data_IF_605540819058
#
_entry.id   IF_605540819058
#
_cell.length_a   1.000
_cell.length_b   1.000
_cell.length_c   1.000
_cell.angle_alpha   90.00
_cell.angle_beta   90.00
_cell.angle_gamma   90.00
#
_symmetry.space_group_name_H-M   'P 1'
#
loop_
_entity.id
_entity.type
_entity.pdbx_description
1 polymer ?
#
# COMPACT_ATOMS: atom_id res chain seq x y z
N UNK A 1 5.84 -34.47 15.89
CA UNK A 1 5.83 -33.51 16.45
C UNK A 1 4.80 -32.72 15.77
N UNK A 2 3.46 -31.64 16.84
CA UNK A 2 2.53 -31.37 15.64
C UNK A 2 2.75 -29.96 14.67
N UNK A 3 2.51 -29.67 13.84
CA UNK A 3 2.97 -28.60 12.99
C UNK A 3 2.19 -27.76 13.45
N UNK A 4 2.72 -26.60 14.36
CA UNK A 4 2.50 -25.54 14.83
C UNK A 4 1.47 -24.58 13.68
N UNK A 5 2.47 -24.48 12.60
CA UNK A 5 1.75 -23.70 11.23
C UNK A 5 0.65 -23.96 10.91
N UNK A 6 0.49 -25.50 10.31
CA UNK A 6 -0.82 -26.07 10.03
C UNK A 6 -2.35 -25.80 11.09
N UNK A 7 -1.58 -26.24 12.50
CA UNK A 7 -3.07 -25.44 13.37
C UNK A 7 -2.85 -24.29 13.74
N UNK A 8 -2.35 -23.23 13.55
CA UNK A 8 -2.56 -22.18 13.57
C UNK A 8 -3.62 -21.71 12.26
N UNK A 9 -3.26 -22.11 11.08
CA UNK A 9 -3.77 -21.83 9.88
C UNK A 9 -5.34 -22.58 10.09
N UNK A 10 -5.08 -23.29 10.96
CA UNK A 10 -6.91 -23.86 10.75
C UNK A 10 -7.69 -23.16 11.95
N UNK A 11 -7.07 -22.74 13.07
CA UNK A 11 -7.89 -22.13 13.85
C UNK A 11 -8.06 -20.25 12.90
N UNK A 12 -6.96 -19.72 12.37
CA UNK A 12 -6.96 -18.83 12.02
C UNK A 12 -8.31 -18.89 10.68
N UNK A 13 -8.28 -19.43 9.89
CA UNK A 13 -9.11 -19.86 9.06
C UNK A 13 -10.56 -20.50 9.80
N UNK A 14 -11.17 -20.62 10.77
CA UNK A 14 -12.19 -20.98 11.24
C UNK A 14 -12.94 -20.08 12.23
N UNK A 15 -11.79 -19.38 12.90
CA UNK A 15 -12.59 -17.87 13.02
C UNK A 15 -12.48 -16.27 11.88
N UNK A 16 -11.79 -16.88 10.93
CA UNK A 16 -11.77 -15.95 9.70
C UNK A 16 -13.17 -16.37 9.18
N UNK A 17 -13.40 -17.39 9.32
CA UNK A 17 -14.79 -17.45 8.30
C UNK A 17 -16.45 -17.30 9.43
N UNK A 18 -16.23 -17.34 10.96
CA UNK A 18 -16.58 -17.14 11.47
C UNK A 18 -16.95 -15.07 11.54
N UNK A 19 -15.94 -14.22 11.26
CA UNK A 19 -16.16 -12.89 11.13
C UNK A 19 -16.63 -12.43 10.15
N UNK A 20 -16.21 -13.34 8.69
CA UNK A 20 -16.95 -13.04 7.48
C UNK A 20 -18.61 -13.75 7.52
N UNK A 21 -19.25 -14.81 8.36
CA UNK A 21 -20.19 -15.14 8.27
C UNK A 21 -21.53 -13.82 9.27
N UNK A 22 -20.46 -13.12 9.97
CA UNK A 22 -20.83 -12.18 10.96
C UNK A 22 -21.08 -10.96 10.15
N UNK A 23 -20.38 -10.64 9.19
CA UNK A 23 -20.39 -9.28 8.40
C UNK A 23 -21.17 -9.27 7.77
N UNK A 24 -22.02 -8.11 8.01
CA UNK A 24 -23.16 -7.65 7.10
C UNK A 24 -23.05 -7.14 5.85
N UNK A 25 -21.76 -6.06 5.84
CA UNK A 25 -21.38 -6.15 4.15
C UNK A 25 -21.05 -7.21 3.52
N UNK A 26 -20.29 -8.02 3.81
CA UNK A 26 -19.69 -9.05 3.35
C UNK A 26 -20.76 -10.20 2.99
N UNK A 27 -21.30 -10.56 3.53
CA UNK A 27 -22.63 -11.09 3.14
C UNK A 27 -23.63 -10.60 2.44
N UNK A 28 -23.61 -9.46 2.76
CA UNK A 28 -24.59 -8.59 1.42
C UNK A 28 -24.26 -8.47 0.01
N UNK A 29 -22.59 -8.19 -0.28
CA UNK A 29 -22.16 -8.21 -1.64
C UNK A 29 -21.85 -9.62 -2.11
N UNK A 30 -21.84 -10.63 -1.17
CA UNK A 30 -21.83 -11.99 -1.80
C UNK A 30 -23.00 -12.48 -2.12
N UNK A 31 -24.46 -12.04 -1.37
CA UNK A 31 -25.61 -12.53 -2.51
C UNK A 31 -25.76 -11.62 -3.40
N UNK A 32 -25.33 -10.00 -3.46
CA UNK A 32 -25.49 -9.38 -4.83
C UNK A 32 -24.81 -10.12 -5.78
N UNK A 33 -23.40 -10.87 -5.36
CA UNK A 33 -22.66 -11.49 -6.39
C UNK A 33 -23.44 -12.73 -6.94
N UNK A 34 -23.92 -13.26 -5.98
CA UNK A 34 -24.99 -14.70 -6.62
C UNK A 34 -26.10 -14.31 -7.28
N UNK A 35 -26.32 -13.36 -6.65
CA UNK A 35 -27.95 -12.75 -7.27
C UNK A 35 -27.27 -12.16 -8.65
N UNK A 36 -26.20 -11.66 -9.41
CA UNK A 36 -25.64 -10.84 -10.68
C UNK A 36 -25.72 -9.96 -10.65
N UNK A 37 -26.06 -8.88 -9.39
CA UNK A 37 -26.56 -7.72 -9.00
C UNK A 37 -25.28 -6.72 -8.34
N UNK A 38 -24.36 -7.51 -8.30
CA UNK A 38 -23.46 -6.26 -7.42
C UNK A 38 -22.67 -5.74 -8.90
N UNK A 39 -21.72 -4.89 -8.30
CA UNK A 39 -20.92 -3.54 -9.11
C UNK A 39 -19.72 -3.52 -8.73
N UNK A 40 -18.90 -3.49 -9.57
CA UNK A 40 -17.26 -3.60 -9.37
C UNK A 40 -16.85 -2.63 -8.42
N UNK A 41 -17.23 -1.49 -8.10
CA UNK A 41 -16.95 -1.26 -6.90
C UNK A 41 -16.93 -2.00 -5.34
N UNK A 42 -18.97 -2.55 -5.34
CA UNK A 42 -19.16 -3.06 -3.87
C UNK A 42 -17.66 -4.37 -3.76
N UNK A 43 -17.07 -5.24 -5.23
CA UNK A 43 -16.12 -6.08 -5.06
C UNK A 43 -14.73 -5.45 -4.42
N UNK A 44 -15.18 -3.89 -4.71
CA UNK A 44 -13.86 -3.41 -4.75
C UNK A 44 -13.29 -3.32 -3.11
N UNK A 45 -15.15 -2.90 -2.44
CA UNK A 45 -15.00 -2.28 -1.30
C UNK A 45 -15.14 -3.99 -0.39
N UNK A 46 -15.48 -5.26 -0.74
CA UNK A 46 -15.29 -6.32 -0.48
C UNK A 46 -13.48 -6.94 -0.22
N UNK A 47 -13.03 -7.03 -0.78
CA UNK A 47 -11.74 -6.64 -0.85
C UNK A 47 -11.15 -6.14 0.32
N UNK A 48 -11.26 -5.04 0.82
CA UNK A 48 -10.96 -4.41 1.52
C UNK A 48 -11.58 -5.02 3.02
N UNK A 49 -12.76 -5.39 3.00
CA UNK A 49 -13.66 -5.92 4.31
C UNK A 49 -13.01 -7.35 4.37
N UNK A 50 -12.56 -8.08 3.39
CA UNK A 50 -12.06 -9.69 3.78
C UNK A 50 -10.28 -8.99 4.28
N UNK A 51 -9.64 -8.60 3.69
CA UNK A 51 -8.16 -8.27 4.44
C UNK A 51 -8.58 -7.50 5.90
N UNK A 52 -9.25 -7.32 6.02
CA UNK A 52 -9.84 -6.41 7.43
C UNK A 52 -9.60 -7.87 8.21
N UNK A 53 -11.03 -8.85 7.85
CA UNK A 53 -11.62 -9.78 8.55
C UNK A 53 -10.02 -10.37 9.02
N UNK A 54 -9.50 -11.15 8.37
CA UNK A 54 -8.41 -11.74 7.49
C UNK A 54 -6.90 -11.22 8.30
N UNK A 55 -7.00 -10.06 8.84
CA UNK A 55 -6.12 -9.45 10.01
C UNK A 55 -6.36 -9.41 11.06
N UNK A 56 -7.50 -9.31 11.36
CA UNK A 56 -8.34 -9.37 12.95
C UNK A 56 -8.02 -11.46 13.12
N UNK A 57 -7.92 -12.33 12.01
CA UNK A 57 -8.06 -13.57 12.62
C UNK A 57 -6.15 -13.93 12.90
N UNK A 58 -5.47 -13.26 11.81
CA UNK A 58 -4.18 -13.46 11.92
C UNK A 58 -3.69 -12.53 13.85
N UNK A 59 -4.71 -11.44 14.03
CA UNK A 59 -3.99 -10.80 15.29
C UNK A 59 -4.55 -11.34 16.48
N UNK A 60 -5.64 -12.71 16.26
CA UNK A 60 -6.19 -13.28 17.41
C UNK A 60 -5.31 -14.88 17.76
N UNK A 61 -4.82 -14.65 16.97
CA UNK A 61 -3.97 -16.64 16.81
C UNK A 61 -2.79 -16.61 16.95
N UNK A 62 -1.76 -15.20 16.43
CA UNK A 62 -0.24 -14.80 16.25
C UNK A 62 -0.06 -14.17 17.49
N UNK A 63 1.08 -14.79 18.09
CA UNK A 63 1.43 -14.64 19.76
C UNK A 63 2.57 -15.17 20.13
N UNK A 64 3.40 -14.47 21.01
CA UNK A 64 4.84 -15.34 21.39
C UNK A 64 4.27 -16.38 22.00
N UNK A 65 3.04 -16.35 22.79
CA UNK A 65 3.21 -17.58 23.50
C UNK A 65 2.31 -18.89 22.40
N UNK A 66 1.85 -18.72 21.32
CA UNK A 66 1.42 -19.19 20.45
C UNK A 66 2.52 -20.07 19.65
N UNK A 67 3.42 -19.57 19.83
CA UNK A 67 4.85 -20.01 19.03
C UNK A 67 6.09 -20.56 19.80
N UNK A 68 6.37 -21.42 19.32
CA UNK A 68 7.82 -22.34 19.13
C UNK A 68 9.04 -21.33 20.01
N UNK A 69 9.41 -21.45 21.27
CA UNK A 69 10.14 -20.80 21.75
C UNK A 69 9.88 -19.54 21.52
N UNK A 70 9.05 -18.84 21.35
CA UNK A 70 8.18 -17.56 21.52
C UNK A 70 8.69 -16.61 20.20
N UNK A 71 9.25 -17.64 19.15
CA UNK A 71 9.82 -17.22 17.97
C UNK A 71 8.98 -17.52 16.81
N UNK A 72 8.62 -16.52 15.80
CA UNK A 72 8.13 -16.55 14.25
C UNK A 72 9.53 -17.23 13.47
N UNK A 73 9.06 -18.70 13.00
CA UNK A 73 9.60 -19.70 11.85
C UNK A 73 9.14 -19.23 10.60
N UNK A 74 9.92 -19.17 9.69
CA UNK A 74 9.69 -18.72 8.31
C UNK A 74 8.86 -19.65 7.60
N UNK A 75 8.77 -21.16 8.09
CA UNK A 75 7.88 -22.25 7.58
C UNK A 75 6.57 -21.75 8.10
N UNK A 76 6.24 -21.25 9.48
CA UNK A 76 5.02 -21.32 9.77
C UNK A 76 4.62 -19.33 9.38
N UNK A 77 5.45 -19.00 9.46
CA UNK A 77 4.80 -17.66 8.87
C UNK A 77 4.41 -17.83 7.41
N UNK A 78 4.90 -18.53 6.68
CA UNK A 78 4.54 -18.95 5.26
C UNK A 78 3.50 -19.79 4.89
N UNK A 79 3.50 -20.47 6.14
CA UNK A 79 2.29 -21.50 5.89
C UNK A 79 0.78 -21.01 6.63
N UNK A 80 0.89 -19.56 7.32
CA UNK A 80 0.08 -19.06 7.82
C UNK A 80 -0.65 -18.34 6.07
N UNK A 81 0.27 -17.77 6.01
CA UNK A 81 -0.02 -15.99 5.17
C UNK A 81 -0.36 -16.72 3.84
N UNK A 82 0.51 -17.79 3.21
CA UNK A 82 -0.32 -18.25 1.88
C UNK A 82 -0.74 -19.21 1.97
N UNK A 83 -1.55 -19.55 3.10
CA UNK A 83 -2.94 -20.46 2.94
C UNK A 83 -3.97 -19.29 3.44
N UNK A 84 -3.75 -18.68 4.39
CA UNK A 84 -4.88 -16.88 4.21
C UNK A 84 -4.49 -16.27 2.86
N UNK A 85 -3.64 -16.04 2.25
CA UNK A 85 -4.04 -15.10 1.01
C UNK A 85 -4.60 -15.92 0.11
N UNK A 86 -4.47 -17.17 -0.32
CA UNK A 86 -4.93 -17.96 -1.35
C UNK A 86 -5.93 -17.93 -1.13
N UNK A 87 -6.78 -18.23 -0.07
CA UNK A 87 -8.57 -17.83 0.50
C UNK A 87 -9.07 -16.73 0.09
N UNK A 88 -8.14 -15.99 0.30
CA UNK A 88 -8.40 -14.42 0.06
C UNK A 88 -8.49 -13.88 -1.70
N UNK A 89 -7.52 -14.66 -2.15
CA UNK A 89 -7.52 -14.45 -4.09
C UNK A 89 -8.50 -14.87 -4.36
N UNK A 90 -8.83 -16.16 -4.25
CA UNK A 90 -10.11 -17.37 -4.71
C UNK A 90 -11.41 -16.52 -4.57
N UNK A 91 -11.69 -16.18 -3.16
CA UNK A 91 -12.90 -15.55 -2.50
C UNK A 91 -12.88 -13.91 -3.79
N UNK A 92 -11.47 -13.50 -3.97
CA UNK A 92 -12.20 -11.82 -4.20
C UNK A 92 -11.88 -11.85 -6.50
N UNK A 93 -10.91 -12.84 -6.78
CA UNK A 93 -11.14 -13.03 -8.15
C UNK A 93 -12.34 -14.05 -8.37
N UNK A 94 -13.06 -14.75 -7.84
CA UNK A 94 -14.39 -15.44 -7.88
C UNK A 94 -15.23 -14.38 -7.94
N UNK A 95 -15.47 -13.56 -6.79
CA UNK A 95 -16.54 -12.60 -7.09
C UNK A 95 -16.18 -11.67 -7.95
N UNK A 96 -14.79 -11.02 -8.40
CA UNK A 96 -14.89 -10.27 -9.22
C UNK A 96 -15.31 -10.81 -10.83
N UNK A 97 -15.12 -11.98 -11.48
CA UNK A 97 -15.46 -12.88 -12.79
C UNK A 97 -16.46 -12.74 -12.37
N UNK A 98 -17.67 -13.37 -11.41
CA UNK A 98 -18.92 -13.29 -11.29
C UNK A 98 -19.33 -11.72 -11.70
N UNK A 99 -19.08 -11.43 -10.95
CA UNK A 99 -19.80 -9.73 -11.41
C UNK A 99 -19.27 -9.41 -12.67
N UNK A 100 -18.15 -9.60 -13.13
CA UNK A 100 -17.66 -9.12 -14.41
C UNK A 100 -18.71 -10.00 -15.44
N UNK A 101 -19.09 -11.07 -15.54
CA UNK A 101 -19.85 -11.94 -16.39
C UNK A 101 -21.28 -11.46 -16.04
N UNK A 102 -22.15 -11.22 -15.04
CA UNK A 102 -22.71 -10.00 -15.03
C UNK A 102 -23.55 -9.03 -15.38
N UNK A 103 -21.99 -7.98 -15.74
CA UNK A 103 -22.45 -6.83 -16.31
C UNK A 103 -22.18 -7.18 -17.96
N UNK A 104 -21.19 -8.29 -17.87
CA UNK A 104 -21.00 -8.35 -19.62
C UNK A 104 -22.12 -9.09 -20.33
N UNK A 105 -22.90 -9.57 -19.57
CA UNK A 105 -24.56 -10.49 -19.96
C UNK A 105 -25.30 -9.20 -20.21
N UNK A 106 -25.40 -8.60 -19.44
CA UNK A 106 -26.52 -7.23 -19.69
C UNK A 106 -26.01 -6.04 -20.72
N UNK A 107 -24.72 -6.38 -20.91
CA UNK A 107 -23.79 -5.39 -22.33
C UNK A 107 -23.99 -6.04 -23.44
N UNK A 108 -24.67 -7.61 -23.25
CA UNK A 108 -24.47 -8.49 -24.38
C UNK A 108 -22.96 -8.35 -25.03
N UNK A 109 -22.23 -8.43 -24.07
CA UNK A 109 -20.41 -8.40 -24.30
C UNK A 109 -20.22 -10.16 -23.70
N UNK A 110 -19.50 -10.68 -24.88
CA UNK A 110 -19.01 -12.37 -24.64
C UNK A 110 -17.38 -12.54 -24.28
N UNK A 111 -16.68 -12.18 -23.24
CA UNK A 111 -15.62 -12.00 -23.05
C UNK A 111 -15.39 -12.70 -22.07
N UNK A 112 -14.72 -13.79 -21.82
CA UNK A 112 -14.65 -14.60 -20.24
C UNK A 112 -13.73 -13.28 -19.35
N UNK A 113 -13.82 -13.42 -18.17
CA UNK A 113 -12.83 -11.93 -17.43
C UNK A 113 -11.57 -13.24 -16.93
N UNK A 114 -10.70 -12.32 -17.14
CA UNK A 114 -9.22 -13.21 -16.50
C UNK A 114 -8.95 -13.59 -15.34
N UNK A 115 -8.63 -13.96 -14.75
CA UNK A 115 -8.01 -14.28 -13.57
C UNK A 115 -5.96 -12.96 -13.15
N UNK A 116 -6.45 -12.50 -12.31
CA UNK A 116 -4.62 -12.10 -12.10
C UNK A 116 -3.65 -13.21 -11.57
N UNK A 117 -2.69 -12.87 -12.19
CA UNK A 117 -1.77 -13.98 -11.36
C UNK A 117 -1.53 -13.52 -10.02
N UNK A 118 -1.43 -15.05 -8.93
CA UNK A 118 -1.50 -15.50 -7.98
C UNK A 118 0.63 -14.77 -7.41
N UNK A 119 0.59 -12.97 -6.92
CA UNK A 119 2.11 -12.67 -6.27
C UNK A 119 2.67 -13.65 -5.05
N UNK A 120 2.97 -14.64 -5.35
CA UNK A 120 3.73 -15.20 -4.38
C UNK A 120 4.47 -14.95 -3.62
N UNK A 121 5.81 -14.44 -4.85
CA UNK A 121 7.36 -13.83 -4.19
C UNK A 121 6.94 -12.93 -3.28
N UNK A 122 5.70 -11.70 -3.19
CA UNK A 122 5.26 -10.63 -2.21
C UNK A 122 4.91 -11.58 -1.17
N UNK A 123 3.92 -12.61 -0.71
CA UNK A 123 3.37 -13.26 -0.09
C UNK A 123 4.87 -13.64 1.03
N UNK A 124 5.80 -14.06 0.02
CA UNK A 124 6.88 -15.44 0.86
C UNK A 124 8.26 -14.03 1.23
N UNK A 125 7.95 -12.78 0.20
CA UNK A 125 8.88 -11.85 0.91
C UNK A 125 8.57 -11.70 2.18
N UNK A 126 6.70 -10.69 2.45
CA UNK A 126 6.01 -10.47 4.12
C UNK A 126 6.65 -11.85 5.18
N UNK A 127 6.30 -13.44 5.07
CA UNK A 127 7.44 -14.32 5.56
C UNK A 127 8.48 -14.14 6.15
N UNK A 128 9.13 -13.96 5.42
CA UNK A 128 10.46 -13.76 5.59
C UNK A 128 10.61 -12.68 6.54
N UNK A 129 10.18 -11.26 5.98
CA UNK A 129 10.03 -9.96 6.99
C UNK A 129 9.51 -10.20 8.08
N UNK A 130 8.05 -11.45 8.15
CA UNK A 130 7.86 -11.36 9.49
C UNK A 130 8.29 -12.63 10.68
N UNK A 131 9.20 -13.19 10.06
CA UNK A 131 10.09 -14.01 10.82
C UNK A 131 11.59 -13.82 10.75
N UNK A 132 12.14 -12.26 10.52
CA UNK A 132 13.37 -11.67 10.48
C UNK A 132 13.78 -12.39 12.39
N UNK A 133 14.91 -12.68 12.03
CA UNK A 133 15.92 -12.85 13.55
C UNK A 133 15.71 -11.39 15.04
N UNK A 134 15.52 -11.62 15.74
CA UNK A 134 14.94 -10.97 17.11
C UNK A 134 13.90 -9.76 16.61
N UNK A 135 12.94 -9.71 15.72
CA UNK A 135 11.56 -9.07 15.90
C UNK A 135 10.87 -9.46 16.85
N UNK A 136 10.44 -8.04 17.16
CA UNK A 136 9.66 -7.56 18.48
C UNK A 136 8.17 -8.63 17.96
N UNK A 137 7.10 -9.32 19.14
CA UNK A 137 6.12 -9.06 18.38
C UNK A 137 5.04 -8.91 17.95
N UNK A 138 5.32 -7.19 18.78
CA UNK A 138 4.21 -6.11 17.85
C UNK A 138 4.50 -6.05 16.42
N UNK A 139 5.98 -6.06 16.14
CA UNK A 139 6.48 -5.94 14.91
C UNK A 139 6.35 -6.77 13.82
N UNK A 140 6.26 -8.22 14.14
CA UNK A 140 6.07 -9.19 13.58
C UNK A 140 4.56 -9.75 13.57
N UNK A 141 3.83 -8.90 14.14
CA UNK A 141 2.15 -9.03 14.14
C UNK A 141 1.46 -8.39 12.96
N UNK A 142 2.06 -6.69 13.47
CA UNK A 142 1.94 -5.67 12.37
C UNK A 142 2.80 -6.09 10.90
N UNK A 143 3.36 -6.77 11.00
CA UNK A 143 3.92 -6.81 9.61
C UNK A 143 2.93 -8.00 8.52
N UNK A 144 2.44 -9.29 9.15
CA UNK A 144 1.90 -10.18 9.12
C UNK A 144 0.59 -9.24 8.89
N UNK A 145 -0.10 -8.88 9.46
CA UNK A 145 -1.79 -7.46 9.18
C UNK A 145 -1.99 -6.59 8.44
N UNK A 146 -0.86 -5.95 8.36
CA UNK A 146 -0.97 -4.60 7.31
C UNK A 146 -0.40 -5.19 6.26
N UNK A 147 0.03 -5.90 5.82
CA UNK A 147 0.59 -6.53 4.69
C UNK A 147 -0.29 -7.64 4.49
N UNK A 148 -1.65 -8.38 5.09
CA UNK A 148 -2.30 -9.13 4.29
C UNK A 148 -3.44 -8.40 4.24
N UNK A 149 -3.79 -7.25 4.77
CA UNK A 149 -5.01 -6.10 3.92
C UNK A 149 -4.19 -5.59 3.02
N UNK A 150 -3.20 -5.24 2.92
CA UNK A 150 -2.64 -4.19 1.27
C UNK A 150 -2.65 -5.54 0.28
N UNK A 151 -2.18 -6.70 0.65
CA UNK A 151 -2.15 -7.62 -0.72
C UNK A 151 -3.46 -8.00 -1.09
N UNK A 152 -4.30 -8.36 0.20
CA UNK A 152 -5.97 -8.69 -0.29
C UNK A 152 -6.28 -7.56 -1.02
N UNK A 153 -6.46 -6.63 -0.88
CA UNK A 153 -6.83 -5.15 -1.50
C UNK A 153 -6.18 -5.22 -3.28
N UNK A 154 -4.54 -5.52 -2.75
CA UNK A 154 -3.97 -5.54 -4.31
C UNK A 154 -4.65 -6.79 -5.47
N UNK A 155 -5.58 -8.04 -4.64
CA UNK A 155 -6.34 -8.65 -5.76
C UNK A 155 -7.27 -8.65 -6.74
N UNK A 156 -7.74 -7.69 -6.09
CA UNK A 156 -9.07 -6.91 -6.84
C UNK A 156 -7.84 -6.05 -7.70
N UNK A 157 -7.08 -4.88 -7.31
CA UNK A 157 -6.83 -3.92 -8.75
C UNK A 157 -6.19 -5.32 -9.81
N UNK A 158 -4.97 -5.61 -9.53
CA UNK A 158 -4.56 -6.41 -10.06
C UNK A 158 -5.24 -6.96 -11.30
N UNK A 159 -6.84 -8.06 -10.56
CA UNK A 159 -8.06 -8.13 -11.56
C UNK A 159 -8.59 -7.00 -12.22
N UNK A 160 -8.68 -6.18 -11.80
CA UNK A 160 -9.02 -4.70 -12.86
C UNK A 160 -7.95 -4.32 -13.85
N UNK A 161 -6.77 -4.76 -13.60
CA UNK A 161 -5.59 -4.55 -14.11
C UNK A 161 -5.78 -5.34 -15.49
N UNK A 162 -5.82 -6.63 -15.16
CA UNK A 162 -5.66 -7.85 -16.48
C UNK A 162 -7.31 -7.80 -16.85
N UNK A 163 -8.09 -7.33 -16.37
CA UNK A 163 -9.38 -7.38 -17.32
C UNK A 163 -9.68 -6.58 -18.49
N UNK A 164 -8.74 -4.90 -17.98
CA UNK A 164 -9.30 -3.86 -18.60
C UNK A 164 -7.99 -3.88 -19.83
N UNK A 165 -6.98 -4.31 -19.11
CA UNK A 165 -6.07 -4.82 -20.83
C UNK A 165 -6.40 -5.80 -22.08
N UNK A 166 -6.44 -6.93 -21.66
CA UNK A 166 -7.49 -7.98 -22.23
C UNK A 166 -8.42 -7.56 -22.88
N UNK A 167 -9.39 -6.91 -21.99
CA UNK A 167 -10.80 -6.05 -23.06
C UNK A 167 -10.09 -5.03 -24.16
N UNK A 168 -8.76 -4.19 -23.70
CA UNK A 168 -8.96 -3.30 -24.34
C UNK A 168 -7.97 -3.92 -26.38
N UNK A 169 -7.59 -4.54 -25.65
CA UNK A 169 -6.98 -5.65 -26.84
C UNK A 169 -7.97 -6.44 -28.02
N UNK A 170 -9.03 -6.80 -27.06
CA UNK A 170 -9.96 -7.38 -27.73
C UNK A 170 -10.67 -6.00 -28.37
N UNK A 171 -10.20 -5.08 -28.34
CA UNK A 171 -11.09 -3.93 -29.09
C UNK A 171 -11.86 -2.92 -28.44
N UNK A 172 -12.62 -3.10 -27.26
CA UNK A 172 -13.20 -2.88 -26.26
C UNK A 172 -12.99 -1.42 -26.32
N UNK A 173 -13.65 -0.50 -25.83
CA UNK A 173 -13.57 0.95 -25.50
C UNK A 173 -13.46 1.01 -23.49
N UNK A 174 -12.41 1.05 -23.23
CA UNK A 174 -12.07 0.99 -21.70
C UNK A 174 -11.70 1.96 -20.93
N UNK A 175 -12.19 2.45 -19.87
CA UNK A 175 -12.47 3.02 -18.59
C UNK A 175 -11.68 3.23 -17.63
N UNK A 176 -10.90 3.16 -16.63
CA UNK A 176 -10.32 3.06 -15.52
C UNK A 176 -10.83 4.18 -14.67
N UNK A 177 -11.34 3.58 -13.66
CA UNK A 177 -12.45 4.72 -12.77
C UNK A 177 -11.25 4.50 -11.30
N UNK A 178 -10.76 5.70 -10.33
CA UNK A 178 -10.54 5.79 -9.55
C UNK A 178 -11.31 6.78 -8.47
N UNK A 179 -11.74 6.16 -7.53
CA UNK A 179 -12.75 7.06 -6.27
C UNK A 179 -12.28 6.82 -5.52
N UNK A 180 -12.04 8.37 -4.74
CA UNK A 180 -11.06 8.78 -2.97
C UNK A 180 -12.19 8.97 -2.23
N UNK A 181 -13.64 8.39 -2.60
CA UNK A 181 -14.49 8.48 -1.34
C UNK A 181 -14.54 9.81 -0.77
N UNK A 182 -14.02 11.02 -0.82
CA UNK A 182 -13.59 11.85 0.08
C UNK A 182 -13.31 11.09 1.57
N UNK A 183 -11.74 12.09 1.90
CA UNK A 183 -11.06 11.53 3.04
C UNK A 183 -9.51 10.61 3.22
N UNK A 184 -9.51 10.46 1.84
CA UNK A 184 -8.18 10.13 1.43
C UNK A 184 -6.82 11.46 1.10
N UNK A 185 -5.49 10.86 1.14
CA UNK A 185 -4.69 11.83 1.27
C UNK A 185 -4.41 12.72 -0.20
N UNK A 186 -3.67 13.85 -0.01
CA UNK A 186 -3.82 14.83 -1.07
C UNK A 186 -3.52 14.05 -2.79
N UNK A 187 -2.46 13.24 -2.66
CA UNK A 187 -2.00 11.90 -3.55
C UNK A 187 -2.75 11.23 -4.22
N UNK A 188 -3.50 10.74 -3.40
CA UNK A 188 -4.59 9.84 -3.71
C UNK A 188 -5.51 10.51 -4.33
N UNK A 189 -5.88 11.84 -4.03
CA UNK A 189 -7.04 12.59 -4.52
C UNK A 189 -6.80 13.21 -5.66
N UNK A 190 -5.57 13.49 -6.33
CA UNK A 190 -5.00 14.32 -7.10
C UNK A 190 -5.01 12.45 -8.13
N UNK A 191 -4.79 11.65 -7.98
CA UNK A 191 -5.23 10.34 -8.83
C UNK A 191 -6.45 10.24 -9.09
N UNK A 192 -7.34 10.80 -8.18
CA UNK A 192 -8.86 10.06 -8.83
C UNK A 192 -9.20 10.63 -9.54
N UNK A 193 -9.95 10.03 -10.73
CA UNK A 193 -10.67 10.36 -11.88
C UNK A 193 -10.90 9.03 -13.10
N UNK A 194 -11.26 9.16 -14.24
CA UNK A 194 -11.61 8.42 -14.91
C UNK A 194 -10.64 9.23 -16.12
N UNK A 195 -10.16 7.68 -16.98
CA UNK A 195 -8.94 7.59 -17.85
C UNK A 195 -9.41 6.90 -18.95
N UNK A 196 -9.07 7.21 -20.14
CA UNK A 196 -9.45 5.98 -20.83
C UNK A 196 -7.98 5.07 -21.21
N UNK A 197 -8.17 4.08 -21.15
CA UNK A 197 -7.26 3.30 -21.64
C UNK A 197 -6.68 2.66 -23.00
N UNK A 198 -5.65 2.89 -23.12
CA UNK A 198 -4.41 2.67 -22.01
C UNK A 198 -4.01 3.96 -22.27
N UNK A 199 -4.20 4.99 -22.89
CA UNK A 199 -3.57 6.49 -23.60
C UNK A 199 -3.65 7.36 -22.35
N UNK A 200 -4.45 7.49 -21.57
CA UNK A 200 -4.93 8.99 -20.73
C UNK A 200 -4.33 8.00 -18.92
N UNK A 201 -4.12 6.81 -18.94
CA UNK A 201 -3.81 6.46 -17.82
C UNK A 201 -2.68 6.53 -17.10
N UNK A 202 -2.56 7.28 -15.74
CA UNK A 202 -1.48 7.70 -14.85
C UNK A 202 -0.76 6.15 -15.08
N UNK A 203 0.38 6.20 -14.77
CA UNK A 203 1.26 4.84 -14.32
C UNK A 203 1.37 4.82 -12.83
N UNK A 204 0.65 5.93 -11.97
CA UNK A 204 0.67 5.26 -10.55
C UNK A 204 -0.74 5.46 -9.89
N UNK A 205 -2.21 5.10 -11.24
CA UNK A 205 -3.48 4.76 -10.87
C UNK A 205 -3.76 3.69 -10.08
N UNK A 206 -2.60 2.73 -9.90
CA UNK A 206 -2.80 1.68 -9.11
C UNK A 206 -2.05 1.66 -8.36
N UNK A 207 -1.55 2.08 -7.85
CA UNK A 207 -0.18 2.72 -6.63
C UNK A 207 -1.36 3.50 -5.05
N UNK A 208 -1.03 2.39 -4.17
CA UNK A 208 -1.73 3.06 -2.85
C UNK A 208 -0.84 3.43 -2.06
N UNK A 209 -0.99 4.31 -0.60
CA UNK A 209 -0.77 4.30 0.36
C UNK A 209 -1.16 3.18 1.12
N UNK A 210 -0.21 3.48 1.82
CA UNK A 210 -0.68 2.59 3.50
C UNK A 210 -2.31 2.58 3.76
N UNK A 211 -3.58 1.97 4.09
CA UNK A 211 -4.49 2.50 4.74
C UNK A 211 -5.28 3.48 3.96
N UNK A 212 -4.97 3.47 2.26
CA UNK A 212 -5.77 4.20 1.71
C UNK A 212 -7.48 3.09 1.61
N UNK A 213 -8.36 3.86 1.21
CA UNK A 213 -9.81 3.41 1.54
C UNK A 213 -9.88 3.55 -0.31
N UNK A 214 -9.23 4.13 -1.15
CA UNK A 214 -9.98 4.73 -2.27
C UNK A 214 -10.23 2.94 -2.98
N UNK A 215 -10.68 3.46 -3.98
CA UNK A 215 -11.47 2.19 -5.35
C UNK A 215 -10.53 2.33 -6.67
N UNK A 216 -10.57 1.29 -7.06
CA UNK A 216 -10.04 1.82 -8.42
C UNK A 216 -11.07 0.23 -9.42
N UNK A 217 -11.73 0.60 -10.14
CA UNK A 217 -12.50 -0.06 -11.07
C UNK A 217 -12.44 0.23 -12.81
N UNK A 218 -12.67 -0.23 -13.26
CA UNK A 218 -13.15 -0.03 -15.12
C UNK A 218 -14.49 -0.09 -15.65
N UNK A 219 -14.94 0.49 -16.50
CA UNK A 219 -15.51 -0.14 -17.21
C UNK A 219 -15.48 -0.33 -18.71
N UNK A 220 -16.08 -0.83 -19.35
CA UNK A 220 -15.63 -1.81 -21.07
C UNK A 220 -17.10 -1.18 -21.84
N UNK A 221 -16.93 -0.75 -23.29
CA UNK A 221 -18.04 -0.51 -24.01
C UNK A 221 -17.66 -1.25 -25.70
N UNK A 222 -18.78 -1.44 -26.16
CA UNK A 222 -18.62 -2.09 -27.57
C UNK A 222 -18.16 -0.38 -28.19
N UNK A 223 -17.11 -0.11 -28.60
CA UNK A 223 -16.82 0.78 -29.58
C UNK A 223 -17.85 1.15 -30.70
N UNK A 224 -19.06 2.30 -30.97
CA UNK A 224 -19.19 2.61 -31.60
C UNK A 224 -18.66 2.74 -33.52
N UNK A 225 -18.09 2.18 -34.27
CA UNK A 225 -17.38 1.97 -34.95
C UNK A 225 -18.22 2.01 -36.42
N UNK A 226 -18.65 3.51 -36.84
CA UNK A 226 -18.78 3.32 -38.45
C UNK A 226 -17.80 2.81 -38.77
N UNK A 227 -18.28 2.29 -40.33
CA UNK A 227 -17.35 1.43 -41.13
C UNK A 227 -16.05 2.33 -42.10
N UNK A 228 -16.83 3.48 -42.38
CA UNK A 228 -15.97 4.69 -42.59
C UNK A 228 -15.60 5.87 -42.03
N UNK A 229 -15.55 5.95 -40.53
CA UNK A 229 -14.67 7.02 -40.23
C UNK A 229 -13.76 6.88 -38.69
N UNK A 230 -12.70 6.54 -38.99
CA UNK A 230 -11.27 6.27 -37.76
C UNK A 230 -11.50 7.59 -36.54
N UNK A 231 -12.30 7.91 -36.09
CA UNK A 231 -12.47 9.02 -35.66
C UNK A 231 -13.07 8.42 -33.84
N UNK A 232 -12.50 8.53 -33.23
CA UNK A 232 -13.20 8.29 -31.56
C UNK A 232 -13.69 9.57 -31.25
N UNK A 233 -14.30 9.26 -30.73
CA UNK A 233 -14.95 10.62 -29.64
C UNK A 233 -14.99 10.92 -28.51
N UNK A 234 -14.69 11.58 -27.99
CA UNK A 234 -14.31 12.48 -26.54
C UNK A 234 -15.88 12.16 -25.86
N UNK A 235 -16.06 12.07 -24.78
CA UNK A 235 -17.36 11.67 -24.37
C UNK A 235 -17.89 13.59 -23.76
N UNK A 236 -18.62 14.39 -23.56
CA UNK A 236 -18.64 15.50 -23.12
C UNK A 236 -18.51 15.94 -21.40
N UNK A 237 -18.07 17.06 -21.31
CA UNK A 237 -17.80 17.23 -19.44
C UNK A 237 -18.59 17.02 -18.94
N UNK A 238 -19.86 17.53 -19.10
CA UNK A 238 -21.34 17.32 -18.07
C UNK A 238 -21.37 15.79 -18.21
N UNK A 239 -20.86 14.97 -18.89
CA UNK A 239 -21.39 13.11 -18.90
C UNK A 239 -20.20 12.89 -17.85
N UNK A 240 -18.88 13.30 -17.83
CA UNK A 240 -17.81 12.93 -16.74
C UNK A 240 -18.16 13.91 -15.46
N UNK A 241 -19.30 15.14 -15.64
CA UNK A 241 -19.28 15.19 -13.60
C UNK A 241 -20.92 14.72 -13.20
N UNK A 242 -21.94 14.28 -14.05
CA UNK A 242 -22.83 13.56 -13.57
C UNK A 242 -22.44 12.05 -13.12
N UNK A 243 -21.20 11.53 -13.48
CA UNK A 243 -20.56 10.24 -13.06
C UNK A 243 -19.84 10.27 -11.48
N UNK A 244 -19.39 12.05 -11.17
CA UNK A 244 -18.79 11.63 -9.89
C UNK A 244 -19.80 11.32 -9.16
N UNK A 245 -21.19 11.29 -9.14
CA UNK A 245 -21.91 11.66 -8.54
C UNK A 245 -23.06 10.42 -7.89
N UNK A 246 -22.34 9.27 -8.26
CA UNK A 246 -23.05 7.95 -8.00
C UNK A 246 -22.28 7.55 -6.21
N UNK A 247 -23.07 7.88 -5.47
CA UNK A 247 -22.09 7.61 -3.84
C UNK A 247 -23.05 6.12 -3.20
N UNK A 248 -21.95 5.64 -3.18
CA UNK A 248 -22.36 3.96 -2.94
C UNK A 248 -21.82 4.35 -1.15
N UNK A 249 -22.85 3.49 -0.02
CA UNK A 249 -22.73 3.79 1.08
C UNK A 249 -21.58 3.31 1.53
N UNK A 250 -20.78 3.85 1.81
CA UNK A 250 -18.95 3.26 2.80
C UNK A 250 -19.14 2.03 4.11
N UNK A 251 -18.96 0.73 3.88
CA UNK A 251 -19.14 0.00 5.38
C UNK A 251 -18.23 0.72 6.54
N UNK A 252 -19.38 0.52 7.61
CA UNK A 252 -19.09 1.52 8.99
C UNK A 252 -18.81 0.39 9.75
N UNK A 253 -17.40 0.49 10.51
CA UNK A 253 -17.12 0.16 11.63
C UNK A 253 -17.74 0.56 13.18
N UNK A 254 -18.26 -1.03 13.76
CA UNK A 254 -18.76 -0.77 14.97
C UNK A 254 -18.15 -0.11 16.20
N UNK A 255 -18.99 0.48 16.83
CA UNK A 255 -17.99 0.72 18.03
C UNK A 255 -17.28 0.05 19.04
N UNK A 256 -17.60 -1.23 19.15
CA UNK A 256 -17.50 -2.32 19.64
C UNK A 256 -15.87 -2.83 18.91
N UNK A 257 -15.77 -2.86 18.08
CA UNK A 257 -14.98 -3.44 16.99
C UNK A 257 -14.15 -2.29 16.74
N UNK A 258 -14.56 -1.12 17.01
CA UNK A 258 -13.09 0.07 17.42
C UNK A 258 -11.95 -0.13 18.45
N UNK A 259 -12.94 -0.13 19.45
CA UNK A 259 -12.62 -0.54 20.89
C UNK A 259 -11.31 -1.86 20.67
N UNK A 260 -11.86 -3.14 20.40
CA UNK A 260 -11.14 -4.05 20.01
C UNK A 260 -9.81 -3.35 19.36
N UNK A 261 -9.84 -2.97 18.14
CA UNK A 261 -8.86 -2.28 17.49
C UNK A 261 -7.87 -1.17 18.48
N UNK A 262 -8.27 -0.65 19.54
CA UNK A 262 -7.48 -0.26 20.55
C UNK A 262 -6.72 -0.83 21.05
N UNK A 263 -7.59 -2.33 21.73
CA UNK A 263 -6.86 -2.91 22.70
C UNK A 263 -5.95 -3.69 21.82
N UNK A 264 -6.14 -4.51 20.85
CA UNK A 264 -5.23 -4.88 20.25
C UNK A 264 -3.52 -4.57 19.44
N UNK A 265 -3.89 -2.97 19.69
CA UNK A 265 -2.34 -1.87 19.58
C UNK A 265 -2.53 -1.02 18.13
N UNK A 266 -3.94 -1.39 18.00
CA UNK A 266 -3.98 -0.47 16.27
C UNK A 266 -4.55 0.38 16.83
N UNK A 267 -3.82 1.69 16.95
CA UNK A 267 -4.21 2.91 17.13
C UNK A 267 -5.43 3.32 16.04
N UNK A 268 -6.27 4.72 16.38
CA UNK A 268 -7.12 5.15 15.66
C UNK A 268 -6.62 5.69 14.24
N UNK A 269 -7.12 5.36 13.12
CA UNK A 269 -6.86 6.66 12.19
C UNK A 269 -6.48 7.37 12.93
N UNK A 270 -5.54 8.32 12.91
CA UNK A 270 -5.20 9.25 13.04
C UNK A 270 -5.46 10.05 11.83
N UNK A 271 -6.21 11.02 11.50
CA UNK A 271 -5.97 12.04 10.18
C UNK A 271 -3.81 11.57 9.96
N UNK A 272 -4.00 10.74 9.10
CA UNK A 272 -2.50 10.15 9.57
C UNK A 272 -1.55 11.24 8.16
N UNK A 273 -1.08 12.18 9.19
CA UNK A 273 0.22 12.96 8.70
C UNK A 273 0.74 11.84 8.01
N UNK A 274 0.91 11.36 6.60
CA UNK A 274 1.59 10.80 5.42
C UNK A 274 2.80 10.49 6.41
N UNK A 275 3.61 9.50 6.16
CA UNK A 275 3.95 8.42 4.95
C UNK A 275 4.68 6.81 5.57
N UNK A 276 3.82 5.87 4.54
CA UNK A 276 4.90 4.59 4.58
C UNK A 276 4.90 4.49 3.23
N UNK A 277 6.25 4.02 2.35
CA UNK A 277 6.92 3.09 1.64
C UNK A 277 6.13 3.50 0.21
N UNK A 278 6.45 4.41 -0.45
CA UNK A 278 5.81 4.30 -2.02
C UNK A 278 6.51 3.91 -3.17
N UNK A 279 7.47 3.09 -3.12
CA UNK A 279 8.01 2.54 -4.36
C UNK A 279 9.16 3.77 -5.42
N UNK A 280 8.62 5.17 -5.03
CA UNK A 280 9.58 5.99 -5.45
C UNK A 280 11.20 5.59 -5.63
N UNK A 281 11.78 5.21 -4.63
CA UNK A 281 13.28 5.15 -4.21
C UNK A 281 13.70 4.31 -5.10
N UNK A 282 13.11 2.85 -5.15
CA UNK A 282 12.78 1.87 -5.39
C UNK A 282 13.19 2.36 -7.17
N UNK A 283 12.33 2.63 -7.72
CA UNK A 283 12.27 3.07 -9.18
C UNK A 283 13.49 4.05 -9.35
N UNK A 284 13.68 5.08 -8.70
CA UNK A 284 14.59 5.97 -9.32
C UNK A 284 15.91 5.51 -8.82
N UNK A 285 16.03 4.68 -8.35
CA UNK A 285 17.12 3.40 -8.36
C UNK A 285 17.17 2.83 -9.46
N UNK A 286 16.47 2.22 -10.26
CA UNK A 286 16.15 1.33 -11.13
C UNK A 286 16.93 2.43 -12.25
N UNK A 287 15.81 3.52 -12.76
CA UNK A 287 16.19 4.24 -13.81
C UNK A 287 17.82 5.03 -13.87
N UNK A 288 18.49 5.02 -12.51
CA UNK A 288 19.51 5.35 -12.66
C UNK A 288 19.96 6.72 -12.12
N UNK A 289 18.45 7.56 -11.51
CA UNK A 289 18.56 8.90 -11.19
C UNK A 289 19.12 9.40 -9.81
N UNK A 290 18.97 8.06 -8.62
CA UNK A 290 19.65 8.52 -7.54
C UNK A 290 20.58 7.48 -6.99
N UNK A 291 21.44 7.12 -6.24
CA UNK A 291 22.33 6.06 -5.49
C UNK A 291 22.08 6.39 -3.73
N UNK A 292 22.44 4.92 -3.74
CA UNK A 292 22.37 4.83 -2.11
C UNK A 292 23.74 4.96 -1.40
N UNK A 293 25.04 4.64 -2.20
CA UNK A 293 26.06 4.85 -1.83
C UNK A 293 26.43 6.72 -1.26
N UNK A 294 27.23 7.11 -0.34
CA UNK A 294 27.39 8.11 0.40
C UNK A 294 28.60 8.69 -0.93
N UNK A 295 28.05 10.00 -0.98
CA UNK A 295 28.77 10.90 -1.73
C UNK A 295 29.78 11.31 -0.24
N UNK A 296 31.31 10.96 -0.32
CA UNK A 296 32.13 11.59 0.77
C UNK A 296 32.23 13.32 0.62
N UNK A 297 32.37 13.85 -0.67
CA UNK A 297 32.55 14.88 -0.58
C UNK A 297 31.12 16.00 0.12
N UNK A 298 30.09 15.47 -0.16
CA UNK A 298 28.85 15.78 0.26
C UNK A 298 28.74 15.50 1.89
N UNK A 299 29.22 14.46 2.20
CA UNK A 299 29.02 14.05 3.81
C UNK A 299 29.84 14.52 4.65
N UNK A 300 31.12 14.81 3.86
CA UNK A 300 32.42 15.65 5.01
C UNK A 300 31.94 17.01 5.48
N UNK A 301 31.08 17.80 4.80
CA UNK A 301 30.29 19.04 5.06
C UNK A 301 29.08 18.70 6.49
N UNK A 302 28.99 17.76 6.92
CA UNK A 302 28.30 17.23 7.79
C UNK A 302 29.14 16.31 9.36
N UNK A 303 30.65 16.20 9.05
CA UNK A 303 31.69 15.82 10.00
C UNK A 303 31.90 16.81 10.53
N UNK A 304 31.86 16.97 12.20
CA UNK A 304 32.39 18.16 12.66
C UNK A 304 34.00 17.45 13.02
N UNK A 305 34.97 18.52 12.75
CA UNK A 305 36.28 18.56 12.48
C UNK A 305 37.09 17.86 11.29
N UNK A 306 36.29 17.54 10.23
CA UNK A 306 36.67 17.62 8.72
C UNK A 306 37.13 18.80 8.35
N UNK A 307 37.93 19.10 7.70
CA UNK A 307 37.95 20.44 6.50
C UNK A 307 37.18 21.03 5.80
N UNK A 308 36.32 20.27 5.28
CA UNK A 308 35.11 20.45 5.08
C UNK A 308 33.68 21.02 5.32
N UNK A 309 33.93 20.80 6.37
CA UNK A 309 32.75 20.85 7.62
C UNK A 309 32.13 22.46 7.54
N UNK A 310 30.92 22.43 7.90
CA UNK A 310 30.51 24.15 7.11
C UNK A 310 30.22 24.39 8.94
N UNK A 311 30.53 25.74 9.58
CA UNK A 311 30.09 25.82 10.81
C UNK A 311 28.59 26.77 11.08
N UNK A 312 27.76 26.06 11.89
CA UNK A 312 26.61 26.03 11.85
C UNK A 312 25.67 24.99 11.39
N UNK A 313 26.54 24.39 10.44
CA UNK A 313 25.38 22.97 9.81
C UNK A 313 25.27 21.47 11.04
N UNK A 314 24.36 21.34 11.11
CA UNK A 314 23.68 20.10 11.60
C UNK A 314 25.15 19.02 11.55
N UNK A 315 25.55 17.84 12.28
CA UNK A 315 26.49 17.32 11.99
C UNK A 315 26.54 15.84 12.51
N UNK A 316 26.89 14.62 12.04
CA UNK A 316 27.16 13.77 12.87
C UNK A 316 27.83 13.28 13.97
N UNK A 317 27.45 12.20 14.56
CA UNK A 317 28.21 11.70 15.69
C UNK A 317 28.61 10.09 15.50
N UNK A 318 28.18 9.65 14.63
CA UNK A 318 28.35 8.56 13.79
C UNK A 318 29.43 8.21 12.95
N UNK A 319 29.88 7.32 12.99
CA UNK A 319 31.01 6.96 11.52
C UNK A 319 30.11 7.05 10.24
N UNK A 320 31.31 6.95 9.40
CA UNK A 320 30.26 7.18 7.93
C UNK A 320 29.91 5.91 7.76
N UNK A 321 30.89 4.38 7.94
CA UNK A 321 30.21 3.23 7.23
C UNK A 321 29.05 3.10 8.64
N UNK A 322 28.68 3.47 9.79
CA UNK A 322 27.08 3.50 10.27
C UNK A 322 26.44 4.07 9.16
N UNK A 323 26.44 5.33 9.17
CA UNK A 323 25.61 6.23 8.16
C UNK A 323 25.37 5.95 6.70
N UNK A 324 26.39 5.22 6.47
CA UNK A 324 26.17 4.05 5.09
C UNK A 324 25.07 3.08 5.18
N UNK A 325 25.11 2.47 6.37
CA UNK A 325 23.88 0.98 7.11
C UNK A 325 22.86 1.70 7.42
N UNK A 326 23.03 3.22 7.75
CA UNK A 326 21.39 3.66 8.12
C UNK A 326 20.87 3.65 6.76
N UNK A 327 21.63 4.54 6.08
CA UNK A 327 20.81 4.93 4.33
C UNK A 327 20.65 3.52 4.06
N UNK A 328 21.54 2.60 4.01
CA UNK A 328 21.10 1.08 3.22
C UNK A 328 19.06 0.89 3.75
N UNK A 329 19.20 0.96 5.25
CA UNK A 329 18.27 0.32 6.10
C UNK A 329 16.62 0.49 6.23
N UNK A 330 17.24 2.14 5.94
CA UNK A 330 16.07 3.47 6.25
C UNK A 330 15.80 3.83 4.98
N UNK A 331 16.40 3.70 3.69
CA UNK A 331 16.11 4.25 2.42
C UNK A 331 14.34 3.61 2.08
N UNK A 332 13.59 4.43 1.52
CA UNK A 332 12.56 4.48 1.45
C UNK A 332 11.77 3.89 2.74
N UNK A 333 11.44 4.15 3.48
CA UNK A 333 10.90 3.81 5.15
C UNK A 333 10.54 4.98 5.79
N UNK A 334 11.17 6.58 5.27
CA UNK A 334 10.60 7.59 5.66
C UNK A 334 9.47 8.80 5.16
N UNK A 335 9.59 9.99 5.19
CA UNK A 335 8.66 11.00 4.76
C UNK A 335 8.87 11.64 4.00
N UNK A 336 8.69 10.90 2.08
CA UNK A 336 9.17 11.82 1.36
C UNK A 336 9.07 13.36 1.08
N UNK A 337 9.63 14.47 1.33
CA UNK A 337 9.42 15.50 1.00
C UNK A 337 9.25 15.99 -0.47
N UNK A 338 8.09 16.73 -0.38
CA UNK A 338 7.47 17.25 -1.54
C UNK A 338 7.25 18.97 -1.68
N UNK A 339 7.56 19.08 -2.90
CA UNK A 339 7.33 20.41 -2.83
C UNK A 339 5.84 21.47 -2.96
N UNK A 340 5.58 22.40 -3.11
CA UNK A 340 4.42 22.97 -3.14
C UNK A 340 2.97 22.83 -4.67
N UNK A 341 3.80 22.15 -5.90
CA UNK A 341 3.24 21.89 -7.20
C UNK A 341 3.30 19.83 -6.61
N UNK A 342 3.84 19.44 -5.68
CA UNK A 342 3.86 17.79 -5.59
C UNK A 342 4.75 16.81 -6.15
N UNK A 343 5.55 17.50 -6.38
CA UNK A 343 6.92 17.17 -6.82
C UNK A 343 8.22 16.57 -5.74
N UNK A 344 8.60 15.61 -5.93
CA UNK A 344 9.47 14.83 -4.97
C UNK A 344 10.85 15.87 -5.05
N UNK A 345 11.31 15.82 -3.96
CA UNK A 345 12.30 16.95 -3.73
C UNK A 345 13.84 16.41 -3.65
N UNK A 346 14.04 14.35 -4.24
CA UNK A 346 14.90 13.90 -3.88
C UNK A 346 15.02 14.17 -2.02
N UNK A 347 14.18 13.66 -1.24
CA UNK A 347 14.49 14.07 0.50
C UNK A 347 13.46 13.31 0.71
N UNK A 348 14.20 12.34 1.77
CA UNK A 348 13.32 11.83 2.83
C UNK A 348 13.74 12.17 4.18
N UNK A 349 12.76 12.19 4.84
CA UNK A 349 13.14 12.49 6.35
C UNK A 349 12.66 10.62 7.28
N UNK A 350 13.89 10.60 7.65
CA UNK A 350 13.87 9.22 8.42
C UNK A 350 14.05 9.01 10.37
N UNK A 351 13.55 8.41 10.71
CA UNK A 351 13.93 8.29 12.36
C UNK A 351 14.77 6.89 12.63
N UNK A 352 15.86 7.44 12.92
CA UNK A 352 16.73 6.62 13.53
C UNK A 352 16.51 5.57 14.61
N UNK A 353 16.83 4.63 15.31
CA UNK A 353 16.74 3.69 16.37
C UNK A 353 17.82 4.35 17.26
N UNK A 354 19.15 4.86 17.20
CA UNK A 354 19.46 5.45 18.32
C UNK A 354 20.28 6.59 17.86
N UNK A 355 20.33 8.17 18.78
CA UNK A 355 21.32 8.87 18.13
C UNK A 355 22.44 9.09 17.23
N UNK A 356 22.04 9.94 16.04
CA UNK A 356 22.91 9.61 14.44
C UNK A 356 23.83 10.86 14.64
N UNK A 357 23.59 12.37 15.46
CA UNK A 357 24.08 13.50 15.68
C UNK A 357 23.28 14.61 15.88
N UNK A 358 24.17 15.53 15.92
CA UNK A 358 23.74 16.92 16.65
C UNK A 358 22.80 17.76 15.44
N UNK A 359 21.54 18.06 15.66
CA UNK A 359 20.71 19.38 14.83
C UNK A 359 21.55 20.42 15.73
N UNK A 360 21.47 21.36 14.71
CA UNK A 360 22.01 22.97 15.22
C UNK A 360 21.16 23.83 14.57
N UNK A 361 20.36 24.54 15.57
CA UNK A 361 19.48 25.98 15.01
C UNK A 361 20.04 26.91 14.56
N UNK A 362 19.77 27.42 12.93
CA UNK A 362 20.29 28.12 12.60
C UNK A 362 20.62 29.41 12.87
N UNK A 363 19.66 29.83 13.66
CA UNK A 363 18.89 31.22 13.87
C UNK A 363 19.31 31.10 15.68
N UNK A 364 19.56 30.30 16.78
CA UNK A 364 19.62 30.52 17.83
C UNK A 364 21.18 29.52 18.10
N UNK A 365 21.66 29.22 17.28
CA UNK A 365 23.07 28.47 17.12
C UNK A 365 23.01 27.39 18.43
N UNK A 366 22.01 26.67 19.33
CA UNK A 366 21.62 25.96 19.87
C UNK A 366 21.83 24.46 19.23
N UNK A 367 22.75 23.63 20.14
CA UNK A 367 23.04 22.39 19.63
C UNK A 367 21.99 21.07 19.98
N UNK A 368 21.54 20.49 19.31
CA UNK A 368 20.33 19.00 20.33
C UNK A 368 20.87 17.86 19.56
N UNK A 369 20.82 17.04 20.51
CA UNK A 369 21.39 15.46 19.78
C UNK A 369 20.01 15.23 19.32
N UNK A 370 20.15 14.24 18.20
CA UNK A 370 18.79 13.53 17.24
C UNK A 370 19.12 12.53 17.26
N UNK A 371 18.42 11.27 17.25
CA UNK A 371 17.79 10.49 16.37
C UNK A 371 17.60 10.70 15.15
N UNK A 372 17.03 11.51 14.59
CA UNK A 372 16.37 12.26 13.30
C UNK A 372 17.42 12.10 12.05
N UNK A 373 16.75 12.02 11.00
CA UNK A 373 17.74 12.19 9.83
C UNK A 373 17.12 12.91 8.62
N UNK A 374 17.55 13.43 7.55
CA UNK A 374 16.71 13.68 6.24
C UNK A 374 18.05 13.01 5.39
N UNK A 375 17.57 11.90 4.70
CA UNK A 375 18.52 11.65 3.61
C UNK A 375 18.26 12.61 2.55
N UNK A 376 19.16 12.57 1.72
CA UNK A 376 19.49 13.48 0.15
C UNK A 376 20.21 12.75 -0.68
N UNK A 377 19.02 12.23 -1.58
CA UNK A 377 19.42 11.44 -2.87
C UNK A 377 19.84 12.07 -4.07
N UNK A 378 20.87 11.85 -4.49
CA UNK A 378 21.20 12.31 -5.88
C UNK A 378 21.85 11.61 -6.67
N UNK A 379 22.28 11.64 -7.92
CA UNK A 379 22.55 10.53 -9.44
C UNK A 379 24.20 10.53 -8.79
N UNK A 380 25.20 11.75 -8.06
CA UNK A 380 26.34 11.51 -7.60
C UNK A 380 26.72 10.68 -6.28
N UNK A 381 25.41 10.27 -5.40
CA UNK A 381 26.04 9.74 -4.64
C UNK A 381 24.60 10.35 -3.04
N UNK A 382 24.41 9.72 -2.15
CA UNK A 382 23.46 10.23 -1.10
C UNK A 382 23.96 11.18 0.32
N UNK A 383 23.55 11.94 0.52
CA UNK A 383 24.21 12.45 2.33
C UNK A 383 23.29 12.43 3.65
N UNK A 384 23.64 11.88 4.76
CA UNK A 384 22.59 11.69 5.52
C UNK A 384 23.04 12.80 6.63
N UNK A 385 21.39 13.75 6.59
CA UNK A 385 22.16 14.80 7.76
C UNK A 385 20.85 14.74 8.74
N UNK A 386 21.60 15.00 9.89
CA UNK A 386 20.97 15.13 11.37
C UNK A 386 19.64 16.42 11.34
N UNK A 387 18.40 16.37 11.59
CA UNK A 387 17.42 17.35 11.63
C UNK A 387 17.03 17.32 13.12
N UNK A 388 15.98 18.84 13.48
CA UNK A 388 15.17 18.75 14.59
C UNK A 388 13.76 17.96 14.22
N UNK A 389 13.12 17.36 15.02
CA UNK A 389 11.85 17.25 15.32
C UNK A 389 11.02 18.41 15.00
N UNK A 390 9.89 17.76 13.72
CA UNK A 390 9.25 18.61 13.60
C UNK A 390 7.72 18.89 14.43
N UNK A 391 7.91 19.96 15.29
CA UNK A 391 7.17 20.59 16.00
C UNK A 391 5.29 20.45 14.93
N UNK A 392 4.57 19.90 14.92
CA UNK A 392 2.94 19.93 14.61
C UNK A 392 2.35 20.93 14.96
N UNK A 393 2.35 22.23 14.89
CA UNK A 393 1.21 23.25 15.17
C UNK A 393 0.37 23.06 14.27
#
# INVERSE_FOLDING_TARGET
>A
MADIGAELLEKIRAYFKKKCQGDAYIQSVLGKVAAGTAQMEEISLLSQSIGFRASQAISEFVNVAALPDGKMYYNIADTILSGVLKDNYEIINSAAAECQRALDRKMGINIEPQRAPYPAERVQAVAGAASAPDISEEKMVRRMTSTTENITRSFYDDYVETNVKYRSEAGLECFIIRSDHGGCCKWCAALAGKYRYPEEVPKDVYRRHDNCTCTVTYISGRKAQDVWSKTSRELPAEERERMKQIGFKKPTISAEEREQMLIAGMKKPQRLDIAVKSGIIEDEIRKGNIKLDINHEKQAKHIKGCPEYIDGRSYLTISEDKAQKIINEKSGTGSLVYDRKGLWKNKELIDCDEIIGVDINKSTREETSTDKGTIHYSKSGTHLVPRKEKKHD
#
